data_IF_213319684679
#
_entry.id   IF_213319684679
#
_cell.length_a   1.000
_cell.length_b   1.000
_cell.length_c   1.000
_cell.angle_alpha   90.00
_cell.angle_beta   90.00
_cell.angle_gamma   90.00
#
_symmetry.space_group_name_H-M   'P 1'
#
loop_
_entity.id
_entity.type
_entity.pdbx_description
1 polymer ?
#
# COMPACT_ATOMS: atom_id res chain seq x y z
N UNK A 1 -36.83 0.43 -24.28
CA UNK A 1 -35.71 -0.15 -25.45
C UNK A 1 -34.36 0.86 -24.85
N UNK A 2 -34.17 1.65 -24.46
CA UNK A 2 -33.19 2.43 -23.73
C UNK A 2 -32.46 1.74 -22.94
N UNK A 3 -32.47 1.04 -21.78
CA UNK A 3 -32.32 0.40 -20.57
C UNK A 3 -31.52 -0.84 -20.93
N UNK A 4 -31.90 -2.05 -22.09
CA UNK A 4 -31.51 -3.07 -22.41
C UNK A 4 -29.94 -2.60 -23.63
N UNK A 5 -30.19 -1.59 -24.51
CA UNK A 5 -28.87 -1.47 -25.27
C UNK A 5 -27.56 -1.15 -24.67
N UNK A 6 -28.19 0.11 -23.27
CA UNK A 6 -27.28 0.64 -22.47
C UNK A 6 -26.41 -0.88 -21.44
N UNK A 7 -27.53 -1.79 -21.28
CA UNK A 7 -26.82 -3.26 -20.52
C UNK A 7 -25.92 -4.22 -21.64
N UNK A 8 -25.92 -4.01 -22.89
CA UNK A 8 -25.87 -5.20 -23.65
C UNK A 8 -24.14 -4.27 -24.27
N UNK A 9 -24.19 -2.78 -24.63
CA UNK A 9 -23.18 -2.24 -24.31
C UNK A 9 -22.23 -2.33 -23.05
N UNK A 10 -22.09 -2.10 -22.20
CA UNK A 10 -21.72 -2.23 -21.18
C UNK A 10 -21.14 -3.94 -20.97
N UNK A 11 -22.05 -4.56 -21.15
CA UNK A 11 -21.62 -5.93 -21.23
C UNK A 11 -20.55 -6.73 -21.82
N UNK A 12 -20.26 -5.23 -23.70
CA UNK A 12 -19.34 -5.69 -24.35
C UNK A 12 -18.30 -4.86 -24.52
N UNK A 13 -18.09 -3.82 -23.43
CA UNK A 13 -16.96 -3.28 -22.83
C UNK A 13 -16.29 -3.73 -21.91
N UNK A 14 -17.01 -4.67 -21.34
CA UNK A 14 -16.18 -5.19 -19.97
C UNK A 14 -15.04 -6.58 -20.40
N UNK A 15 -15.30 -7.53 -21.39
CA UNK A 15 -13.76 -8.05 -21.73
C UNK A 15 -12.93 -7.08 -22.32
N UNK A 16 -12.79 -5.49 -22.93
CA UNK A 16 -11.61 -5.04 -23.37
C UNK A 16 -11.17 -4.41 -22.08
N UNK A 17 -12.37 -3.69 -21.32
CA UNK A 17 -11.58 -3.44 -20.33
C UNK A 17 -10.69 -3.85 -18.77
N UNK A 18 -11.04 -5.88 -19.12
CA UNK A 18 -10.25 -6.35 -18.18
C UNK A 18 -8.85 -6.34 -18.68
N UNK A 19 -8.95 -6.98 -20.34
CA UNK A 19 -7.87 -7.17 -20.97
C UNK A 19 -6.84 -5.65 -20.80
N UNK A 20 -7.45 -4.77 -20.84
CA UNK A 20 -6.54 -3.48 -20.79
C UNK A 20 -6.14 -3.39 -19.24
N UNK A 21 -6.82 -3.57 -18.57
CA UNK A 21 -6.27 -4.05 -17.17
C UNK A 21 -5.17 -4.84 -16.27
N UNK A 22 -5.41 -6.12 -17.29
CA UNK A 22 -4.34 -6.53 -17.22
C UNK A 22 -2.92 -6.74 -17.89
N UNK A 23 -3.13 -5.57 -18.96
CA UNK A 23 -1.91 -5.45 -19.80
C UNK A 23 -1.56 -4.14 -18.93
N UNK A 24 -1.92 -3.32 -18.39
CA UNK A 24 -1.68 -2.24 -17.29
C UNK A 24 -0.75 -2.94 -15.89
N UNK A 25 -1.23 -3.49 -15.32
CA UNK A 25 -0.70 -4.56 -14.35
C UNK A 25 0.18 -5.22 -14.44
N UNK A 26 0.59 -6.10 -15.67
CA UNK A 26 1.54 -6.48 -16.35
C UNK A 26 2.72 -5.54 -16.95
N UNK A 27 2.54 -4.58 -17.40
CA UNK A 27 3.14 -3.28 -17.58
C UNK A 27 4.25 -2.95 -16.16
N UNK A 28 2.79 -2.70 -14.90
CA UNK A 28 3.79 -2.46 -13.83
C UNK A 28 4.69 -3.69 -13.39
N UNK A 29 3.97 -4.92 -13.10
CA UNK A 29 4.95 -6.22 -12.80
C UNK A 29 5.93 -6.27 -13.23
N UNK A 30 6.35 -6.34 -15.12
CA UNK A 30 7.39 -6.64 -15.35
C UNK A 30 8.17 -5.28 -15.06
N UNK A 31 7.85 -3.73 -14.83
CA UNK A 31 8.78 -3.27 -14.77
C UNK A 31 9.78 -3.22 -13.36
N UNK A 32 8.57 -3.57 -12.25
CA UNK A 32 9.36 -3.89 -10.59
C UNK A 32 9.81 -5.52 -10.44
N UNK A 33 10.07 -5.97 -11.67
CA UNK A 33 10.73 -7.68 -11.57
C UNK A 33 12.16 -7.13 -12.24
N UNK A 34 12.39 -6.31 -13.23
CA UNK A 34 13.45 -5.89 -13.67
C UNK A 34 13.91 -5.00 -12.71
N UNK A 35 13.72 -3.86 -12.22
CA UNK A 35 14.29 -3.43 -11.28
C UNK A 35 14.46 -4.29 -9.80
N UNK A 36 14.31 -4.98 -9.74
CA UNK A 36 14.20 -6.34 -8.90
C UNK A 36 13.37 -5.85 -7.53
N UNK A 37 12.29 -5.49 -7.79
CA UNK A 37 11.18 -4.94 -6.21
C UNK A 37 10.53 -6.40 -6.27
N UNK A 38 10.46 -7.02 -6.82
CA UNK A 38 9.58 -7.54 -6.62
C UNK A 38 10.03 -9.11 -6.46
N UNK A 39 10.16 -10.21 -5.66
CA UNK A 39 9.98 -11.91 -6.02
C UNK A 39 9.08 -12.15 -7.25
N UNK A 40 9.27 -13.57 -7.35
CA UNK A 40 8.60 -14.38 -8.52
C UNK A 40 7.18 -14.47 -7.76
N UNK A 41 7.04 -14.74 -6.65
CA UNK A 41 5.52 -15.05 -6.00
C UNK A 41 4.99 -13.82 -5.61
N UNK A 42 5.92 -12.43 -5.41
CA UNK A 42 5.17 -11.29 -5.21
C UNK A 42 4.96 -11.03 -6.40
N UNK A 43 5.68 -11.11 -7.58
CA UNK A 43 5.19 -10.55 -8.95
C UNK A 43 3.80 -11.18 -8.71
N UNK A 44 3.23 -12.16 -9.04
CA UNK A 44 1.65 -12.96 -9.11
C UNK A 44 0.36 -11.91 -8.36
N UNK A 45 1.26 -12.24 -6.79
CA UNK A 45 0.62 -11.05 -6.16
C UNK A 45 0.50 -10.03 -6.35
N UNK A 46 1.33 -9.24 -6.92
CA UNK A 46 1.16 -7.89 -7.45
C UNK A 46 0.58 -7.67 -8.90
N UNK A 47 0.69 -8.46 -9.33
CA UNK A 47 -0.56 -8.53 -10.85
C UNK A 47 -2.02 -8.90 -10.50
N UNK A 48 -2.37 -10.15 -9.85
CA UNK A 48 -3.46 -9.51 -9.20
C UNK A 48 -3.99 -8.68 -8.48
N UNK A 49 -3.56 -8.10 -7.77
CA UNK A 49 -4.02 -7.15 -6.66
C UNK A 49 -4.03 -5.62 -7.77
N UNK A 50 -2.82 -5.49 -8.55
CA UNK A 50 -2.92 -4.53 -10.11
C UNK A 50 -4.25 -4.46 -10.46
N UNK A 51 -4.43 -6.24 -11.47
CA UNK A 51 -5.22 -6.30 -12.61
C UNK A 51 -6.77 -6.05 -11.68
N UNK A 52 -7.76 -6.48 -10.37
CA UNK A 52 -8.35 -6.12 -9.85
C UNK A 52 -8.34 -4.23 -9.60
N UNK A 53 -7.30 -3.87 -8.75
CA UNK A 53 -7.71 -2.21 -8.73
C UNK A 53 -7.73 -1.45 -10.18
N UNK A 54 -6.80 -2.15 -11.15
CA UNK A 54 -7.39 -1.55 -12.49
C UNK A 54 -8.63 -1.61 -13.26
N UNK A 55 -9.20 -2.98 -13.00
CA UNK A 55 -10.37 -3.28 -13.75
C UNK A 55 -11.47 -2.78 -12.79
N UNK A 56 -11.29 -2.29 -11.85
CA UNK A 56 -12.14 -1.34 -11.38
C UNK A 56 -12.67 -0.21 -12.04
N UNK A 57 -11.79 0.51 -13.04
CA UNK A 57 -11.83 1.53 -13.50
C UNK A 57 -11.75 3.18 -13.43
N UNK A 58 -11.11 3.02 -11.97
CA UNK A 58 -11.18 4.00 -11.19
C UNK A 58 -9.57 4.15 -11.31
N UNK A 59 -8.79 5.30 -12.02
CA UNK A 59 -7.69 5.57 -12.50
C UNK A 59 -6.75 6.55 -11.20
N UNK A 60 -7.97 6.78 -10.30
CA UNK A 60 -7.43 7.44 -9.02
C UNK A 60 -7.62 6.02 -8.47
N UNK A 61 -7.49 4.73 -8.29
CA UNK A 61 -7.44 4.10 -7.46
C UNK A 61 -5.92 3.44 -7.57
N UNK A 62 -5.46 3.51 -8.70
CA UNK A 62 -4.41 2.94 -9.81
C UNK A 62 -3.22 4.28 -9.15
N UNK A 63 -3.87 5.27 -8.69
CA UNK A 63 -2.65 6.58 -8.26
C UNK A 63 -2.08 6.45 -7.01
N UNK A 64 -3.11 5.77 -6.63
CA UNK A 64 -3.14 5.80 -4.87
C UNK A 64 -2.22 4.17 -4.89
N UNK A 65 -2.52 2.92 -5.52
CA UNK A 65 -1.69 2.24 -5.17
C UNK A 65 -0.56 2.16 -5.61
N UNK A 66 -0.48 2.95 -6.76
CA UNK A 66 1.49 3.41 -7.89
C UNK A 66 1.83 4.20 -6.99
N UNK A 67 1.16 5.04 -5.90
CA UNK A 67 1.74 5.69 -4.69
C UNK A 67 2.41 5.03 -3.57
N UNK A 68 1.69 4.14 -2.96
CA UNK A 68 2.34 3.17 -1.73
C UNK A 68 3.43 2.38 -2.67
N UNK A 69 2.74 1.54 -4.10
CA UNK A 69 4.27 0.18 -4.33
C UNK A 69 5.58 1.35 -4.51
N UNK A 70 5.22 2.83 -5.35
CA UNK A 70 6.86 3.22 -6.13
C UNK A 70 7.66 3.70 -4.89
N UNK A 71 7.01 4.41 -3.50
CA UNK A 71 7.44 5.37 -2.83
C UNK A 71 7.87 3.94 -1.63
N UNK A 72 7.26 3.18 -1.57
CA UNK A 72 8.22 2.27 -0.22
C UNK A 72 8.87 1.17 -0.93
N UNK A 73 8.90 0.96 -1.89
CA UNK A 73 9.85 0.50 -3.17
C UNK A 73 10.89 1.10 -3.15
N UNK A 74 10.73 2.29 -3.38
CA UNK A 74 11.98 3.13 -3.40
C UNK A 74 12.73 3.21 -2.61
N UNK A 75 11.70 3.53 -1.31
CA UNK A 75 12.55 3.37 0.42
C UNK A 75 13.13 2.56 0.75
N UNK A 76 12.97 1.28 0.50
CA UNK A 76 13.40 0.23 1.15
C UNK A 76 14.62 0.03 0.50
N UNK A 77 14.58 0.25 -0.42
CA UNK A 77 16.50 0.40 -1.53
C UNK A 77 17.19 1.29 -0.91
N UNK A 78 16.69 2.46 -0.44
CA UNK A 78 17.27 3.26 -0.15
C UNK A 78 18.23 3.18 1.47
N UNK A 79 19.52 3.57 1.20
CA UNK A 79 20.48 3.41 2.13
C UNK A 79 20.24 2.00 2.90
N UNK A 80 20.26 0.92 1.42
CA UNK A 80 20.15 -0.61 1.82
C UNK A 80 21.42 -1.11 2.75
N UNK A 81 22.56 -0.73 2.42
CA UNK A 81 23.65 -1.78 2.90
C UNK A 81 23.80 -1.07 4.33
N UNK A 82 23.24 0.02 4.66
CA UNK A 82 23.12 0.48 6.16
C UNK A 82 22.27 -0.12 6.75
N UNK A 83 21.09 -0.37 6.12
CA UNK A 83 19.65 -1.19 6.91
C UNK A 83 19.95 -2.57 7.33
N UNK A 84 21.02 -3.20 5.90
CA UNK A 84 21.14 -4.48 6.27
C UNK A 84 22.69 -4.47 7.76
N UNK A 85 23.76 -3.94 7.56
CA UNK A 85 24.55 -3.55 8.93
C UNK A 85 23.84 -4.16 10.18
N UNK A 86 22.24 -3.21 9.66
CA UNK A 86 21.91 -3.18 11.46
C UNK A 86 20.74 -4.77 11.48
N UNK A 87 20.21 -5.20 9.84
CA UNK A 87 19.40 -6.43 10.62
C UNK A 87 20.09 -7.51 10.11
N UNK A 88 21.05 -7.61 9.83
CA UNK A 88 21.59 -8.80 10.03
C UNK A 88 21.19 -9.97 10.96
N UNK A 89 20.43 -9.28 12.30
CA UNK A 89 19.85 -9.89 13.20
C UNK A 89 18.66 -10.70 12.82
N UNK A 90 18.14 -10.33 11.92
CA UNK A 90 16.25 -10.82 11.48
C UNK A 90 15.83 -10.54 9.53
N UNK A 91 15.87 -12.11 9.56
CA UNK A 91 15.68 -12.75 8.34
C UNK A 91 15.02 -12.31 7.22
N UNK A 92 14.87 -10.56 7.16
CA UNK A 92 13.91 -9.99 6.16
C UNK A 92 14.58 -10.26 4.69
N UNK A 93 13.62 -10.66 3.60
CA UNK A 93 14.17 -10.54 2.41
C UNK A 93 14.23 -8.99 1.44
N UNK A 94 14.85 -8.76 1.17
CA UNK A 94 14.85 -6.91 0.40
C UNK A 94 13.34 -6.62 -1.54
N UNK A 95 12.88 -8.19 -1.40
CA UNK A 95 11.81 -8.41 -2.30
C UNK A 95 10.84 -8.83 -1.61
N UNK A 96 9.76 -7.81 -2.36
CA UNK A 96 8.53 -8.20 -1.33
C UNK A 96 7.73 -9.64 -2.23
N UNK A 97 7.42 -10.11 -1.79
CA UNK A 97 7.26 -11.28 -1.20
C UNK A 97 5.79 -11.65 -1.71
N UNK A 98 4.96 -12.56 -1.98
CA UNK A 98 3.18 -12.73 -1.60
C UNK A 98 2.77 -12.47 -0.48
N UNK A 99 3.31 -12.96 0.45
CA UNK A 99 2.87 -12.41 1.43
C UNK A 99 2.87 -11.38 1.94
N UNK A 100 4.34 -10.59 2.00
CA UNK A 100 3.72 -9.12 2.03
C UNK A 100 2.90 -8.26 1.23
N UNK A 101 3.02 -8.67 -0.25
CA UNK A 101 1.93 -7.70 -0.94
C UNK A 101 0.41 -8.18 -0.74
N UNK A 102 0.27 -9.30 -0.27
CA UNK A 102 -1.40 -9.31 -0.42
C UNK A 102 -1.96 -8.97 1.76
N UNK A 103 -0.77 -9.08 2.26
CA UNK A 103 -0.87 -8.08 3.49
C UNK A 103 -1.35 -7.08 3.47
N UNK A 104 -0.44 -6.42 2.72
CA UNK A 104 -0.71 -5.09 2.34
C UNK A 104 -1.89 -4.41 1.44
N UNK A 105 -2.21 -5.27 0.40
CA UNK A 105 -3.13 -5.01 -0.52
C UNK A 105 -4.02 -5.67 -0.95
N UNK A 106 -3.78 -7.11 -0.11
CA UNK A 106 -5.83 -7.82 0.01
C UNK A 106 -6.79 -6.93 0.75
N UNK A 107 -6.91 -6.24 1.40
CA UNK A 107 -7.98 -5.65 2.47
C UNK A 107 -7.94 -4.67 1.27
N UNK A 108 -7.29 -3.50 0.63
CA UNK A 108 -7.35 -2.46 -0.64
C UNK A 108 -7.92 -3.18 -1.59
N UNK A 109 -7.31 -4.01 -2.08
CA UNK A 109 -7.84 -4.94 -3.18
C UNK A 109 -9.56 -5.18 -2.58
N UNK A 110 -10.11 -5.99 -1.64
CA UNK A 110 -11.46 -6.65 -1.32
C UNK A 110 -12.17 -5.00 -1.47
N UNK A 111 -11.91 -4.26 -0.95
CA UNK A 111 -12.24 -2.62 -0.80
C UNK A 111 -12.69 -1.66 -2.49
N UNK A 112 -11.45 -1.75 -2.69
CA UNK A 112 -11.47 -1.32 -4.09
C UNK A 112 -12.64 -2.25 -5.43
N UNK A 113 -12.81 -3.63 -4.97
CA UNK A 113 -13.65 -4.31 -5.83
C UNK A 113 -14.96 -3.67 -5.25
N UNK A 114 -15.43 -3.80 -3.77
CA UNK A 114 -16.63 -3.43 -3.45
C UNK A 114 -17.24 -2.51 -3.68
N UNK A 115 -16.32 -1.26 -4.14
CA UNK A 115 -16.49 -0.22 -4.59
C UNK A 115 -16.72 -0.14 -5.77
N UNK A 116 -16.27 -0.81 -7.01
CA UNK A 116 -16.64 -1.01 -8.33
C UNK A 116 -18.10 -1.71 -8.19
N UNK A 117 -18.44 -2.34 -7.24
CA UNK A 117 -19.67 -2.85 -7.33
C UNK A 117 -21.13 -2.16 -6.68
N UNK A 118 -20.85 -1.43 -6.38
CA UNK A 118 -21.46 -0.71 -4.86
C UNK A 118 -21.81 0.73 -5.47
N UNK A 119 -20.45 1.35 -5.56
CA UNK A 119 -20.43 2.99 -5.64
C UNK A 119 -20.23 3.19 -4.66
N UNK A 120 -20.19 2.73 -3.47
CA UNK A 120 -20.22 3.40 -1.88
C UNK A 120 -18.96 3.83 -1.43
N UNK A 121 -19.08 5.31 -1.50
CA UNK A 121 -17.74 6.25 -1.14
C UNK A 121 -17.08 5.42 0.14
N UNK A 122 -17.63 4.62 1.17
CA UNK A 122 -16.79 4.19 2.08
C UNK A 122 -15.96 3.23 1.87
N UNK A 123 -16.30 2.14 0.68
CA UNK A 123 -15.40 1.46 0.53
C UNK A 123 -14.16 2.11 -0.42
N UNK A 124 -14.18 3.14 -0.60
CA UNK A 124 -13.19 3.58 -1.45
C UNK A 124 -12.30 4.32 -0.12
N UNK A 125 -12.63 5.25 0.50
CA UNK A 125 -12.01 5.27 1.63
C UNK A 125 -11.76 4.32 3.02
N UNK A 126 -11.80 3.11 2.32
CA UNK A 126 -11.14 1.84 3.33
C UNK A 126 -10.11 1.51 2.39
N UNK A 127 -9.94 1.43 1.17
CA UNK A 127 -8.88 1.37 0.30
C UNK A 127 -7.92 2.32 0.41
N UNK A 128 -8.45 3.29 0.29
CA UNK A 128 -7.66 4.61 0.39
C UNK A 128 -6.67 4.85 2.06
N UNK A 129 -7.64 4.50 3.07
CA UNK A 129 -7.10 3.88 4.63
C UNK A 129 -6.27 2.60 4.34
N UNK A 130 -6.26 1.77 3.78
CA UNK A 130 -5.62 0.34 4.06
C UNK A 130 -4.27 0.80 3.17
N UNK A 131 -4.18 1.13 2.05
CA UNK A 131 -2.95 2.19 1.36
C UNK A 131 -2.39 2.83 2.55
N UNK A 132 -2.68 4.18 2.99
CA UNK A 132 -2.34 4.90 3.50
C UNK A 132 -1.63 3.97 5.32
N UNK A 133 -2.42 3.14 5.83
CA UNK A 133 -1.49 2.38 6.73
C UNK A 133 -0.23 1.65 5.98
N UNK A 134 -0.32 0.93 4.91
CA UNK A 134 0.72 -0.18 4.26
C UNK A 134 1.58 0.69 3.80
N UNK A 135 1.70 1.92 3.66
CA UNK A 135 2.77 3.08 3.44
C UNK A 135 3.49 3.85 4.73
N UNK A 136 2.40 3.66 5.56
CA UNK A 136 2.65 4.58 7.19
C UNK A 136 3.57 3.25 7.73
N UNK A 137 3.62 2.24 7.66
CA UNK A 137 4.13 0.50 8.04
C UNK A 137 5.23 0.80 7.70
N UNK A 138 5.46 0.89 6.14
CA UNK A 138 6.65 0.58 5.45
C UNK A 138 7.73 2.08 5.31
N UNK A 139 7.08 3.01 6.00
CA UNK A 139 8.06 4.43 5.94
C UNK A 139 8.74 4.40 7.22
N UNK A 140 7.78 3.78 8.15
CA UNK A 140 7.95 4.03 9.68
C UNK A 140 9.28 2.86 9.91
N UNK A 141 8.66 1.41 9.36
CA UNK A 141 10.42 0.61 9.50
C UNK A 141 11.29 0.87 8.57
N UNK A 142 10.91 1.00 7.18
CA UNK A 142 12.34 1.52 6.56
C UNK A 142 13.09 2.70 6.72
N UNK A 143 12.87 3.95 7.53
CA UNK A 143 13.22 4.83 8.29
C UNK A 143 13.25 4.67 9.70
N UNK A 144 12.77 4.12 10.35
CA UNK A 144 13.04 3.58 11.50
C UNK A 144 14.17 3.01 11.68
N UNK A 145 14.57 1.94 11.23
CA UNK A 145 15.61 0.98 11.34
C UNK A 145 16.95 1.94 11.02
N UNK A 146 17.03 3.63 10.43
CA UNK A 146 18.34 4.08 10.47
C UNK A 146 18.53 4.94 12.21
N UNK A 147 17.50 4.41 12.94
CA UNK A 147 17.05 5.27 13.88
C UNK A 147 18.40 5.29 14.68
N UNK A 148 19.22 6.15 15.29
CA UNK A 148 20.35 5.91 16.57
C UNK A 148 19.83 5.61 17.71
N UNK A 149 18.63 5.99 18.29
CA UNK A 149 18.21 5.55 19.30
C UNK A 149 17.49 3.86 19.51
N UNK A 150 17.25 3.41 20.46
CA UNK A 150 16.83 2.10 20.39
C UNK A 150 15.59 1.62 20.06
N UNK A 151 14.69 1.19 19.33
CA UNK A 151 13.17 1.16 19.52
C UNK A 151 13.07 0.49 20.44
N UNK A 152 11.59 1.29 20.93
CA UNK A 152 10.53 0.92 22.23
C UNK A 152 9.97 0.41 22.37
N UNK A 153 9.16 -1.08 22.29
CA UNK A 153 7.64 -1.51 22.39
C UNK A 153 6.44 -0.70 22.60
N UNK A 154 5.54 -0.57 21.67
CA UNK A 154 4.52 0.30 21.36
C UNK A 154 3.80 0.53 23.05
N UNK A 155 3.25 -0.37 23.32
CA UNK A 155 2.43 -0.55 25.01
C UNK A 155 3.15 -0.45 26.12
N UNK A 156 4.31 -1.31 26.33
CA UNK A 156 5.25 -1.11 27.41
C UNK A 156 6.16 -0.18 27.43
N UNK A 157 6.18 0.55 26.51
CA UNK A 157 7.63 1.77 26.31
C UNK A 157 9.16 1.60 26.41
N UNK A 158 8.91 -0.42 27.04
CA UNK A 158 10.26 -0.89 26.93
C UNK A 158 11.37 -0.62 26.34
N UNK A 159 12.59 -0.37 26.22
CA UNK A 159 13.68 -0.76 25.39
C UNK A 159 13.75 -2.00 24.31
N UNK A 160 13.54 -2.15 22.89
CA UNK A 160 14.05 -3.15 22.03
C UNK A 160 15.53 -2.85 21.36
N UNK A 161 15.71 -4.48 20.99
CA UNK A 161 16.86 -4.35 20.48
C UNK A 161 16.62 -3.87 18.87
N UNK A 162 17.78 -3.46 18.18
CA UNK A 162 16.83 -2.99 17.03
C UNK A 162 16.81 -4.55 15.61
N UNK A 163 15.54 -4.33 14.95
CA UNK A 163 15.00 -5.95 14.43
C UNK A 163 14.25 -6.89 15.44
N UNK A 164 13.86 -6.18 16.62
CA UNK A 164 12.98 -7.09 17.54
C UNK A 164 11.60 -6.72 16.64
N UNK A 165 10.57 -7.36 17.12
CA UNK A 165 9.21 -6.96 16.47
C UNK A 165 8.93 -6.25 17.75
N UNK A 166 7.47 -5.44 16.73
CA UNK A 166 6.48 -4.58 17.96
C UNK A 166 7.28 -3.16 18.25
N UNK A 167 9.02 -3.22 18.04
CA UNK A 167 9.38 -1.81 18.28
C UNK A 167 9.24 -0.40 17.15
N UNK A 168 9.16 0.67 17.81
CA UNK A 168 8.78 1.78 17.02
C UNK A 168 9.83 2.90 17.49
N UNK A 169 10.44 3.56 16.65
CA UNK A 169 11.18 4.51 17.24
C UNK A 169 10.29 5.90 16.74
N UNK A 170 10.90 7.03 17.67
CA UNK A 170 10.45 8.45 17.20
C UNK A 170 10.33 9.06 15.71
N UNK A 171 11.50 8.38 14.82
CA UNK A 171 11.95 8.73 14.16
C UNK A 171 11.03 8.30 12.99
N UNK A 172 10.84 6.76 13.17
CA UNK A 172 9.51 5.55 12.54
C UNK A 172 8.39 6.31 12.49
N UNK A 173 8.11 7.00 13.78
CA UNK A 173 6.58 7.17 14.16
C UNK A 173 6.38 8.24 13.04
N UNK A 174 7.43 9.31 13.11
CA UNK A 174 7.51 10.75 11.56
C UNK A 174 7.34 10.23 10.86
N UNK A 175 8.05 9.18 10.13
CA UNK A 175 8.26 8.44 8.60
C UNK A 175 7.04 8.19 8.32
N UNK A 176 6.09 7.40 9.23
CA UNK A 176 4.93 6.51 8.98
C UNK A 176 3.92 7.59 8.98
N UNK A 177 3.94 8.56 9.59
CA UNK A 177 3.07 9.42 9.59
C UNK A 177 3.51 10.48 8.46
N UNK A 178 4.43 10.68 7.79
CA UNK A 178 4.48 11.54 6.51
C UNK A 178 3.97 10.70 5.31
N UNK A 179 4.37 9.28 5.33
CA UNK A 179 4.28 8.23 4.76
C UNK A 179 2.65 8.27 4.59
N UNK A 180 1.65 8.31 6.13
CA UNK A 180 -0.18 8.17 5.06
C UNK A 180 -0.33 9.52 4.87
N UNK A 181 0.61 10.69 5.05
CA UNK A 181 -0.06 12.23 4.83
C UNK A 181 0.38 12.11 3.27
N UNK A 182 1.07 11.54 2.72
CA UNK A 182 1.57 11.53 0.94
C UNK A 182 0.24 10.48 0.50
N UNK A 183 0.01 9.80 0.56
CA UNK A 183 -1.18 8.74 0.32
C UNK A 183 -2.55 9.35 0.56
N UNK A 184 -2.93 10.28 1.65
CA UNK A 184 -3.62 11.10 1.75
C UNK A 184 -4.19 12.32 1.06
N UNK A 185 -2.64 12.82 0.80
CA UNK A 185 -2.49 13.98 -0.09
C UNK A 185 -3.09 13.67 -2.08
N UNK A 186 -2.34 12.64 -1.84
CA UNK A 186 -2.78 12.06 -3.39
C UNK A 186 -4.18 11.86 -3.45
N UNK A 187 -4.44 11.03 -2.93
CA UNK A 187 -6.26 10.62 -2.56
C UNK A 187 -7.00 11.93 -2.73
N UNK A 188 -6.69 12.99 -2.23
CA UNK A 188 -7.76 14.16 -1.93
C UNK A 188 -7.17 14.76 -3.68
N UNK A 189 -6.44 14.89 -4.04
CA UNK A 189 -5.74 15.54 -5.62
C UNK A 189 -6.70 14.40 -6.64
N UNK A 190 -6.67 13.38 -6.74
CA UNK A 190 -7.61 13.01 -7.54
C UNK A 190 -9.27 12.56 -7.52
N UNK A 191 -9.39 12.65 -6.17
CA UNK A 191 -10.72 12.17 -5.89
C UNK A 191 -11.30 13.24 -4.57
N UNK A 192 -12.57 14.44 -4.93
CA UNK A 192 -12.96 15.43 -3.79
C UNK A 192 -13.10 14.96 -2.71
N UNK A 193 -12.20 14.83 -1.56
CA UNK A 193 -12.67 14.10 -0.41
C UNK A 193 -12.74 15.39 0.52
N UNK A 194 -13.88 15.81 1.58
CA UNK A 194 -14.04 16.54 2.56
C UNK A 194 -12.57 16.52 3.26
N UNK A 195 -12.07 17.45 4.04
CA UNK A 195 -11.46 18.05 5.09
C UNK A 195 -11.16 16.61 6.29
N UNK A 196 -12.11 16.71 6.70
CA UNK A 196 -12.23 15.47 7.77
C UNK A 196 -12.22 13.87 7.12
N UNK A 197 -12.42 14.11 5.77
CA UNK A 197 -12.14 12.16 5.00
C UNK A 197 -10.60 12.46 5.22
N UNK A 198 -10.17 13.06 4.72
CA UNK A 198 -8.56 13.37 4.41
C UNK A 198 -7.57 13.25 6.23
N UNK A 199 -8.04 13.62 7.24
CA UNK A 199 -7.93 13.69 8.04
C UNK A 199 -8.22 12.02 8.93
N UNK A 200 -9.01 11.64 8.51
CA UNK A 200 -9.62 9.93 8.68
C UNK A 200 -8.67 9.64 8.09
N UNK A 201 -8.44 9.14 6.90
CA UNK A 201 -6.91 8.34 6.09
C UNK A 201 -5.80 8.62 6.90
N UNK A 202 -5.81 9.88 6.89
CA UNK A 202 -4.01 10.32 8.04
C UNK A 202 -4.09 9.81 9.03
N UNK A 203 -5.05 9.54 9.81
CA UNK A 203 -4.83 8.93 11.13
C UNK A 203 -5.09 7.52 11.27
N UNK A 204 -6.33 6.93 10.58
CA UNK A 204 -6.21 5.65 10.31
C UNK A 204 -5.55 5.03 9.57
N UNK A 205 -4.71 5.77 8.79
CA UNK A 205 -3.50 4.99 8.06
C UNK A 205 -2.10 5.05 9.59
N UNK A 206 -2.02 5.81 9.95
CA UNK A 206 -0.77 6.08 10.85
C UNK A 206 -1.02 4.76 12.26
N UNK A 207 -2.58 5.17 13.17
CA UNK A 207 -3.08 4.28 13.93
C UNK A 207 -2.78 2.72 13.22
N UNK A 208 -3.54 2.35 11.99
CA UNK A 208 -3.66 1.15 11.35
C UNK A 208 -2.10 0.53 11.76
N UNK A 209 -1.08 1.37 11.05
CA UNK A 209 0.01 0.98 11.16
C UNK A 209 0.61 0.37 12.88
N UNK A 210 0.67 1.39 13.51
CA UNK A 210 0.90 1.04 14.49
C UNK A 210 0.24 -0.34 15.70
N UNK A 211 -0.93 -0.48 15.01
CA UNK A 211 -1.73 -1.94 15.43
C UNK A 211 -1.01 -2.76 14.86
N UNK A 212 -0.60 -3.10 13.56
CA UNK A 212 0.20 -3.59 12.95
C UNK A 212 1.42 -4.29 14.11
N UNK A 213 2.52 -3.10 14.60
CA UNK A 213 3.35 -3.42 15.47
C UNK A 213 2.67 -4.08 16.57
N UNK A 214 1.89 -3.92 17.53
CA UNK A 214 0.98 -4.68 18.53
C UNK A 214 0.77 -5.95 18.27
N UNK A 215 0.53 -6.04 16.81
CA UNK A 215 0.30 -8.07 17.13
C UNK A 215 1.45 -8.87 16.03
#
# INVERSE_FOLDING_TARGET
>A
MSASADSEEQVQGLPVSLLLAAFLAAGVVLSALRLRWLSPSGALAAFLVGWVTFASGSWQAAAVLLTFFVTSSALSRWRAERKRRMERLTARGRRREAAQVLANGGVATACIAAYALTGDIHWWLAFVGAYAAANADTWSSEIGALSPVPPRHVLTLRPLQPGDSGGVTVLGLLAGGAGSVVVAAVAWAVHPLGFEQVVMVMLGGLLGSLLDSVL
#
